data_IF_686273584378
#
_entry.id   IF_686273584378
#
_cell.length_a   1.000
_cell.length_b   1.000
_cell.length_c   1.000
_cell.angle_alpha   90.00
_cell.angle_beta   90.00
_cell.angle_gamma   90.00
#
_symmetry.space_group_name_H-M   'P 1'
#
loop_
_entity.id
_entity.type
_entity.pdbx_description
1 polymer ?
#
# COMPACT_ATOMS: atom_id res chain seq x y z
N UNK A 1 25.86 28.13 -16.79
CA UNK A 1 25.88 27.71 -15.56
C UNK A 1 24.17 27.46 -14.90
N UNK A 2 22.64 27.86 -15.99
CA UNK A 2 21.52 27.68 -15.20
C UNK A 2 21.32 26.05 -15.65
N UNK A 3 22.10 25.42 -16.93
CA UNK A 3 21.76 23.96 -16.67
C UNK A 3 22.06 23.27 -15.33
N UNK A 4 22.92 23.29 -14.69
CA UNK A 4 23.45 22.36 -13.62
C UNK A 4 22.68 22.64 -12.46
N UNK A 5 21.85 23.95 -12.38
CA UNK A 5 20.61 24.03 -11.26
C UNK A 5 19.59 23.46 -11.22
N UNK A 6 18.74 23.26 -12.63
CA UNK A 6 18.01 22.78 -13.25
C UNK A 6 18.12 20.76 -12.84
N UNK A 7 19.56 20.38 -13.08
CA UNK A 7 19.62 18.45 -12.72
C UNK A 7 19.57 18.74 -11.34
N UNK A 8 19.94 19.80 -10.71
CA UNK A 8 19.71 19.67 -9.31
C UNK A 8 18.77 19.49 -8.62
N UNK A 9 17.91 20.49 -8.93
CA UNK A 9 16.38 20.44 -8.55
C UNK A 9 15.50 19.20 -9.40
N UNK A 10 15.68 18.32 -10.68
CA UNK A 10 14.79 17.54 -10.60
C UNK A 10 15.66 16.29 -9.98
N UNK A 11 16.61 16.24 -9.49
CA UNK A 11 17.24 15.31 -8.92
C UNK A 11 16.87 14.90 -7.07
N UNK A 12 16.38 16.46 -6.35
CA UNK A 12 15.68 16.53 -5.47
C UNK A 12 14.69 16.56 -5.52
N UNK A 13 14.15 16.23 -6.22
CA UNK A 13 12.22 16.23 -6.46
C UNK A 13 11.97 14.43 -6.16
N UNK A 14 13.14 13.99 -6.91
CA UNK A 14 13.24 12.39 -6.98
C UNK A 14 13.44 11.56 -5.74
N UNK A 15 13.72 12.57 -4.79
CA UNK A 15 13.94 11.60 -3.46
C UNK A 15 13.09 11.92 -2.82
N UNK A 16 12.07 12.46 -2.95
CA UNK A 16 10.94 12.86 -2.01
C UNK A 16 9.89 11.83 -2.55
N UNK A 17 9.56 11.29 -3.41
CA UNK A 17 8.96 10.06 -4.39
C UNK A 17 8.96 8.96 -3.08
N UNK A 18 8.18 8.48 -1.89
CA UNK A 18 8.77 7.29 -1.40
C UNK A 18 8.33 6.46 -2.44
N UNK A 19 9.18 5.43 -1.93
CA UNK A 19 8.89 3.82 -2.75
C UNK A 19 7.30 3.68 -2.19
N UNK A 20 6.65 3.12 -3.52
CA UNK A 20 5.72 2.19 -3.85
C UNK A 20 5.68 0.98 -4.32
N UNK A 21 5.29 0.35 -3.40
CA UNK A 21 5.43 -0.81 -4.23
C UNK A 21 3.97 -2.06 -4.30
N UNK A 22 3.67 -3.15 -5.20
CA UNK A 22 2.85 -4.05 -5.14
C UNK A 22 1.50 -3.51 -6.23
N UNK A 23 0.39 -3.54 -6.04
CA UNK A 23 -0.89 -3.65 -6.97
C UNK A 23 -0.85 -2.19 -6.85
N UNK A 24 -0.43 -1.67 -8.02
CA UNK A 24 -1.02 -0.19 -7.86
C UNK A 24 -2.42 0.06 -8.88
N UNK A 25 -3.03 -0.69 -9.23
CA UNK A 25 -4.68 -0.70 -9.57
C UNK A 25 -5.23 -0.71 -7.97
N UNK A 26 -4.70 -1.26 -6.88
CA UNK A 26 -5.55 -1.67 -5.49
C UNK A 26 -5.32 0.06 -4.55
N UNK A 27 -4.07 0.25 -5.24
CA UNK A 27 -3.70 2.20 -4.71
C UNK A 27 -5.70 2.95 -4.62
N UNK A 28 -5.70 2.76 -5.77
CA UNK A 28 -6.51 3.59 -6.69
C UNK A 28 -8.28 3.42 -6.01
N UNK A 29 -8.24 2.24 -5.57
CA UNK A 29 -9.69 1.94 -4.84
C UNK A 29 -9.94 1.71 -3.28
N UNK A 30 -11.17 2.09 -3.44
CA UNK A 30 -11.21 2.77 -1.75
C UNK A 30 -12.65 1.02 -1.84
N UNK A 31 -13.11 1.23 -0.39
CA UNK A 31 -13.73 -0.03 -0.34
C UNK A 31 -15.50 -0.47 -0.70
N UNK A 32 -16.34 1.36 -0.74
CA UNK A 32 -17.03 0.92 -1.95
C UNK A 32 -16.62 0.44 -3.64
N UNK A 33 -16.12 1.06 -3.87
CA UNK A 33 -15.76 0.90 -5.11
C UNK A 33 -15.54 -0.61 -5.88
N UNK A 34 -15.03 -1.18 -4.17
CA UNK A 34 -14.42 -2.76 -3.66
C UNK A 34 -15.41 -3.63 -3.74
N UNK A 35 -16.44 -3.02 -3.06
CA UNK A 35 -17.45 -4.11 -2.81
C UNK A 35 -18.89 -3.80 -4.04
N UNK A 36 -18.57 -2.67 -4.93
CA UNK A 36 -19.47 -2.73 -5.65
C UNK A 36 -19.03 -3.60 -7.43
N UNK A 37 -17.80 -3.67 -7.14
CA UNK A 37 -17.00 -4.08 -8.42
C UNK A 37 -16.69 -5.65 -8.40
N UNK A 38 -16.48 -6.28 -6.55
CA UNK A 38 -16.70 -7.68 -5.92
C UNK A 38 -17.22 -7.95 -5.19
N UNK A 39 -18.80 -8.55 -6.10
CA UNK A 39 -19.63 -9.06 -5.01
C UNK A 39 -19.75 -10.28 -5.38
N UNK A 40 -19.86 -10.87 -3.75
CA UNK A 40 -19.19 -11.97 -3.47
C UNK A 40 -20.80 -13.45 -3.63
N UNK A 41 -20.13 -14.27 -4.60
CA UNK A 41 -21.22 -15.34 -5.16
C UNK A 41 -21.42 -15.11 -6.65
N UNK A 42 -21.44 -13.91 -7.36
CA UNK A 42 -21.33 -13.28 -8.50
C UNK A 42 -20.32 -13.31 -9.32
N UNK A 43 -19.29 -12.34 -8.59
CA UNK A 43 -18.29 -12.50 -9.10
C UNK A 43 -17.51 -13.50 -9.89
N UNK A 44 -16.77 -13.30 -10.84
CA UNK A 44 -15.50 -14.36 -11.22
C UNK A 44 -14.29 -13.81 -11.17
N UNK A 45 -13.18 -15.04 -10.77
CA UNK A 45 -11.70 -14.60 -11.22
C UNK A 45 -11.29 -14.20 -11.97
N UNK A 46 -12.24 -14.27 -13.13
CA UNK A 46 -11.67 -13.75 -14.31
C UNK A 46 -11.77 -12.13 -13.87
N UNK A 47 -12.78 -11.92 -13.40
CA UNK A 47 -13.18 -10.54 -13.50
C UNK A 47 -12.18 -9.44 -12.43
N UNK A 48 -12.12 -10.40 -11.59
CA UNK A 48 -11.47 -9.53 -10.28
C UNK A 48 -9.61 -9.92 -10.96
N UNK A 49 -9.09 -10.78 -11.68
CA UNK A 49 -7.92 -10.42 -12.61
C UNK A 49 -8.03 -9.44 -13.67
N UNK A 50 -9.22 -8.81 -14.11
CA UNK A 50 -9.50 -8.00 -15.77
C UNK A 50 -9.18 -6.60 -14.45
N UNK A 51 -9.93 -6.84 -13.48
CA UNK A 51 -9.59 -5.23 -12.60
C UNK A 51 -8.67 -5.40 -11.94
N UNK A 52 -7.95 -6.08 -11.19
CA UNK A 52 -6.50 -5.90 -10.39
C UNK A 52 -5.16 -6.31 -11.12
N UNK A 53 -5.35 -6.86 -12.14
CA UNK A 53 -4.63 -7.35 -12.30
C UNK A 53 -3.97 -9.04 -12.19
N UNK A 54 -2.85 -9.45 -12.04
CA UNK A 54 -2.43 -10.94 -12.03
C UNK A 54 -1.75 -10.17 -10.39
N UNK A 55 -2.66 -11.13 -9.12
CA UNK A 55 -2.41 -11.20 -7.67
C UNK A 55 -0.72 -11.22 -7.44
N UNK A 56 -0.74 -10.55 -6.27
CA UNK A 56 0.70 -10.47 -5.58
C UNK A 56 1.08 -12.49 -5.27
N UNK A 57 0.08 -13.16 -4.67
CA UNK A 57 0.39 -14.00 -4.20
C UNK A 57 -1.32 -15.00 -4.17
N UNK A 58 -0.76 -16.11 -4.76
CA UNK A 58 -1.44 -17.08 -5.07
C UNK A 58 -1.62 -17.93 -3.95
N UNK A 59 -2.39 -18.56 -2.91
CA UNK A 59 -2.54 -19.68 -2.19
C UNK A 59 -3.85 -20.59 -2.15
N UNK A 60 -3.23 -21.88 -1.63
CA UNK A 60 -4.95 -22.61 -1.71
C UNK A 60 -4.86 -22.89 0.01
N UNK A 61 -6.29 -23.04 0.16
CA UNK A 61 -6.53 -23.70 1.78
C UNK A 61 -6.80 -25.06 1.37
N UNK A 62 -6.65 -25.54 2.90
CA UNK A 62 -6.59 -27.32 2.83
C UNK A 62 -8.33 -27.66 2.36
N UNK A 63 -9.30 -26.99 2.42
CA UNK A 63 -10.24 -26.96 1.78
C UNK A 63 -10.45 -26.84 -0.09
N UNK A 64 -9.31 -26.70 -0.48
CA UNK A 64 -9.28 -26.65 -2.01
C UNK A 64 -9.64 -25.27 -2.93
N UNK A 65 -10.33 -24.05 -1.34
CA UNK A 65 -10.31 -22.60 -2.07
C UNK A 65 -8.85 -21.99 -2.52
N UNK A 66 -8.75 -21.28 -2.88
CA UNK A 66 -8.03 -20.50 -3.58
C UNK A 66 -7.57 -18.99 -3.15
N UNK A 67 -6.85 -18.54 -3.00
CA UNK A 67 -6.90 -16.84 -1.79
C UNK A 67 -5.83 -16.50 -2.63
N UNK A 68 -6.84 -15.34 -3.55
CA UNK A 68 -5.82 -14.46 -3.94
C UNK A 68 -5.46 -13.37 -3.23
N UNK A 69 -4.25 -12.76 -3.28
CA UNK A 69 -3.87 -11.65 -1.98
C UNK A 69 -3.03 -10.32 -3.08
N UNK A 70 -4.04 -9.44 -3.01
CA UNK A 70 -3.60 -8.17 -3.79
C UNK A 70 -3.18 -7.44 -2.69
N UNK A 71 -1.28 -6.53 -2.59
CA UNK A 71 -1.14 -6.12 -1.51
C UNK A 71 -0.58 -4.26 -2.47
N UNK A 72 -0.56 -3.99 -1.98
CA UNK A 72 0.09 -2.36 -1.83
C UNK A 72 0.57 -1.50 -0.85
N UNK A 73 1.70 -0.67 -1.04
CA UNK A 73 2.59 -0.74 -0.03
C UNK A 73 3.36 0.64 -0.09
N UNK A 74 3.14 1.65 1.17
CA UNK A 74 3.96 3.29 0.37
C UNK A 74 4.82 3.48 1.66
N UNK A 75 5.72 3.58 1.33
CA UNK A 75 6.72 3.62 2.75
C UNK A 75 7.66 5.21 2.09
N UNK A 76 7.58 6.41 3.28
CA UNK A 76 8.06 7.44 3.08
C UNK A 76 8.98 7.41 4.35
N UNK A 77 10.22 8.25 4.11
CA UNK A 77 11.17 9.05 5.02
C UNK A 77 10.41 9.85 6.04
N UNK A 78 10.70 9.64 7.31
CA UNK A 78 9.88 11.21 8.29
C UNK A 78 10.76 12.27 7.61
N UNK A 79 10.11 13.29 7.82
CA UNK A 79 11.00 14.51 7.64
C UNK A 79 11.88 14.55 8.86
N UNK A 80 11.92 13.76 10.35
CA UNK A 80 12.68 14.20 10.85
C UNK A 80 14.41 13.34 10.81
N UNK A 81 14.39 11.96 9.83
CA UNK A 81 15.24 11.68 8.93
C UNK A 81 16.34 12.98 9.15
N UNK A 82 15.83 14.14 8.24
CA UNK A 82 16.97 14.86 7.58
C UNK A 82 17.38 16.19 8.52
N UNK A 83 16.63 15.87 10.03
CA UNK A 83 17.65 16.39 11.07
C UNK A 83 19.25 16.24 11.47
N UNK A 84 19.91 17.03 11.21
CA UNK A 84 21.28 16.65 12.14
C UNK A 84 21.02 16.02 12.86
N UNK A 85 22.48 14.97 12.84
CA UNK A 85 22.09 14.63 14.74
C UNK A 85 20.75 13.75 15.20
N UNK A 86 19.94 13.54 14.43
CA UNK A 86 18.75 12.80 14.80
C UNK A 86 19.49 11.29 14.78
N UNK A 87 19.34 10.86 16.08
CA UNK A 87 19.30 9.28 16.32
C UNK A 87 19.03 8.05 15.73
N UNK A 88 17.55 8.14 15.21
CA UNK A 88 16.69 7.54 15.29
C UNK A 88 16.04 7.79 13.53
N UNK A 89 16.26 6.87 12.34
CA UNK A 89 15.52 6.76 11.26
C UNK A 89 14.02 6.32 11.19
N UNK A 90 13.02 7.20 10.61
CA UNK A 90 11.56 6.60 11.04
C UNK A 90 11.42 6.09 9.48
N UNK A 91 10.69 5.19 9.52
CA UNK A 91 9.99 5.26 7.92
C UNK A 91 8.54 4.85 8.50
N UNK A 92 7.38 5.62 8.32
CA UNK A 92 5.92 5.38 8.61
C UNK A 92 5.74 4.62 7.08
N UNK A 93 4.89 3.44 7.11
CA UNK A 93 4.48 2.40 6.25
C UNK A 93 3.22 2.93 6.24
N UNK A 94 2.21 3.02 4.61
CA UNK A 94 1.14 1.94 4.74
C UNK A 94 1.17 0.86 4.07
N UNK A 95 0.14 -0.15 4.31
CA UNK A 95 0.02 -1.26 3.38
C UNK A 95 -1.86 -1.10 3.17
N UNK A 96 -2.11 -1.35 2.17
CA UNK A 96 -3.31 -2.37 1.83
C UNK A 96 -3.49 -3.38 1.59
N UNK A 97 -4.50 -4.03 2.08
CA UNK A 97 -4.44 -5.71 1.75
C UNK A 97 -6.19 -6.01 0.98
N UNK A 98 -5.81 -6.62 -0.43
CA UNK A 98 -7.41 -7.53 -0.88
C UNK A 98 -7.06 -8.58 -0.75
N UNK A 99 -7.84 -9.53 0.15
CA UNK A 99 -7.61 -11.04 -0.17
C UNK A 99 -9.52 -11.12 -0.53
N UNK A 100 -9.21 -12.53 -1.73
CA UNK A 100 -10.50 -12.70 -2.26
C UNK A 100 -10.16 -14.18 -2.58
N UNK A 101 -11.36 -14.99 -1.98
CA UNK A 101 -11.27 -16.88 -1.70
C UNK A 101 -12.48 -16.74 -3.20
N UNK A 102 -11.85 -17.79 -3.72
CA UNK A 102 -12.40 -18.52 -4.94
C UNK A 102 -12.42 -19.79 -4.85
N UNK A 103 -13.61 -20.53 -5.03
CA UNK A 103 -14.55 -21.69 -4.98
C UNK A 103 -13.87 -22.62 -6.14
N UNK A 104 -14.50 -23.65 -6.40
CA UNK A 104 -13.83 -24.35 -7.27
C UNK A 104 -14.40 -24.43 -8.59
N UNK A 105 -15.47 -23.41 -8.78
CA UNK A 105 -16.33 -23.09 -9.94
C UNK A 105 -15.90 -21.77 -10.59
N UNK A 106 -14.30 -21.57 -9.90
CA UNK A 106 -13.97 -20.10 -10.25
C UNK A 106 -14.93 -18.58 -9.56
N UNK A 107 -15.63 -18.69 -9.02
CA UNK A 107 -16.32 -17.86 -8.38
C UNK A 107 -15.71 -17.48 -6.91
N UNK A 108 -15.61 -16.00 -6.82
CA UNK A 108 -15.59 -15.26 -5.67
C UNK A 108 -16.45 -15.92 -4.76
N UNK A 109 -15.96 -16.25 -3.27
CA UNK A 109 -16.52 -16.75 -1.83
C UNK A 109 -17.26 -15.49 -1.11
N UNK A 110 -15.87 -15.08 -1.19
CA UNK A 110 -16.09 -13.70 -0.06
C UNK A 110 -14.67 -12.90 -0.31
N UNK A 111 -14.41 -11.50 0.12
CA UNK A 111 -13.78 -11.12 0.00
C UNK A 111 -13.04 -10.01 1.30
N UNK A 112 -12.01 -9.81 1.58
CA UNK A 112 -11.45 -8.89 3.24
C UNK A 112 -10.67 -7.83 2.06
N UNK A 113 -11.32 -6.37 2.48
CA UNK A 113 -9.95 -5.03 2.39
C UNK A 113 -9.74 -4.73 3.61
N UNK A 114 -8.59 -4.67 3.73
CA UNK A 114 -8.03 -4.12 4.78
C UNK A 114 -6.74 -3.07 4.93
N UNK A 115 -6.26 -2.62 5.72
CA UNK A 115 -5.15 -1.85 5.62
C UNK A 115 -4.10 -1.26 7.05
N UNK A 116 -3.33 -1.45 6.98
CA UNK A 116 -2.34 -1.41 8.06
C UNK A 116 -1.10 -0.28 8.07
N UNK A 117 -1.40 0.48 9.20
CA UNK A 117 -0.02 1.90 9.23
C UNK A 117 0.90 1.21 10.14
N UNK A 118 1.86 1.17 9.83
CA UNK A 118 3.59 1.09 10.91
C UNK A 118 4.37 1.94 10.50
N UNK A 119 4.60 2.44 11.76
CA UNK A 119 6.46 3.05 11.41
C UNK A 119 7.61 1.79 12.18
N UNK A 120 8.31 1.67 10.97
CA UNK A 120 9.64 1.32 11.08
C UNK A 120 10.70 2.20 12.16
N UNK A 121 11.83 1.88 12.88
CA UNK A 121 12.23 2.91 13.47
C UNK A 121 13.49 2.44 13.57
N UNK A 122 14.65 2.83 13.04
CA UNK A 122 15.76 2.62 12.70
C UNK A 122 17.09 3.27 13.74
N UNK A 123 17.43 2.88 14.41
CA UNK A 123 18.68 3.78 15.68
C UNK A 123 19.92 3.42 14.73
N UNK A 124 20.22 4.85 14.52
CA UNK A 124 21.82 4.84 13.81
C UNK A 124 22.75 3.82 14.72
N UNK A 125 22.81 3.72 15.82
CA UNK A 125 23.93 3.61 17.27
C UNK A 125 23.16 2.46 17.42
N UNK A 126 23.47 1.19 17.22
CA UNK A 126 22.80 0.19 18.04
C UNK A 126 22.22 -1.16 16.60
N UNK A 127 21.60 -2.33 17.75
CA UNK A 127 21.31 -3.53 16.56
C UNK A 127 19.94 -3.40 17.12
N UNK A 128 19.06 -2.49 17.49
CA UNK A 128 17.53 -3.23 17.35
C UNK A 128 16.89 -1.98 16.96
N UNK A 129 15.83 -2.18 15.80
CA UNK A 129 14.97 -2.20 14.94
C UNK A 129 13.76 -2.27 16.33
N UNK A 130 12.63 -0.79 16.12
CA UNK A 130 11.73 -1.30 16.53
C UNK A 130 10.90 -1.08 15.59
N UNK A 131 9.34 -1.26 16.15
CA UNK A 131 7.73 -0.94 14.67
C UNK A 131 6.85 -0.74 15.38
N UNK A 132 5.61 0.01 15.29
CA UNK A 132 4.98 -0.05 16.04
C UNK A 132 4.15 -0.31 15.16
N UNK A 133 2.77 -1.13 15.10
CA UNK A 133 1.79 -1.05 13.98
C UNK A 133 0.44 -1.06 14.38
N UNK A 134 -0.14 -0.39 13.82
CA UNK A 134 -1.96 -0.92 14.35
C UNK A 134 -2.82 -0.88 12.20
N UNK A 135 -3.80 -1.67 12.73
CA UNK A 135 -4.94 -1.55 11.76
C UNK A 135 -5.55 0.08 11.25
N UNK A 136 -5.54 0.50 10.11
CA UNK A 136 -5.98 1.43 9.67
C UNK A 136 -7.53 1.45 10.07
N UNK A 137 -8.33 2.48 10.20
CA UNK A 137 -9.61 2.55 10.28
C UNK A 137 -10.32 2.68 8.84
N UNK A 138 -11.45 2.54 8.38
CA UNK A 138 -11.98 2.45 6.97
C UNK A 138 -12.23 3.46 7.15
N UNK A 139 -12.07 4.99 6.99
CA UNK A 139 -11.97 6.05 7.15
C UNK A 139 -10.89 6.65 6.22
N UNK A 140 -9.47 6.55 7.32
CA UNK A 140 -8.02 6.44 6.72
C UNK A 140 -8.13 5.05 5.57
N UNK A 141 -8.39 4.06 5.25
CA UNK A 141 -8.11 3.40 4.79
C UNK A 141 -8.74 4.04 3.12
N UNK A 142 -9.53 4.46 2.92
CA UNK A 142 -10.67 4.83 1.89
C UNK A 142 -10.06 6.57 1.84
N UNK A 143 -9.76 7.49 2.34
CA UNK A 143 -9.17 8.49 2.28
C UNK A 143 -7.33 8.53 1.58
N UNK A 144 -6.88 7.25 1.47
CA UNK A 144 -5.84 6.99 0.29
C UNK A 144 -6.20 6.30 -0.68
N UNK A 145 -7.24 6.06 -1.42
CA UNK A 145 -7.62 6.32 -2.42
C UNK A 145 -7.73 7.63 -3.22
N UNK A 146 -7.76 8.65 -2.73
CA UNK A 146 -7.68 9.94 -2.99
C UNK A 146 -6.69 10.39 -2.98
N UNK A 147 -6.27 10.87 -5.37
CA UNK A 147 -5.20 11.61 -5.21
C UNK A 147 -4.99 13.30 -4.62
N UNK A 148 -5.76 13.55 -4.31
CA UNK A 148 -6.20 14.86 -3.84
C UNK A 148 -5.32 14.90 -2.47
N UNK A 149 -5.80 13.88 -1.32
CA UNK A 149 -4.84 13.99 0.26
C UNK A 149 -2.96 13.77 -0.46
N UNK A 150 -3.09 12.97 -1.27
CA UNK A 150 -1.66 12.69 -1.93
C UNK A 150 -0.78 14.11 -1.49
N UNK A 151 -0.57 15.07 -2.49
CA UNK A 151 -0.62 16.47 -2.76
C UNK A 151 -0.19 17.28 -1.25
N UNK A 152 -1.75 16.92 -0.68
CA UNK A 152 -1.75 17.53 0.92
C UNK A 152 -0.54 17.12 1.66
N UNK A 153 -0.24 15.69 1.93
CA UNK A 153 0.63 15.25 2.89
C UNK A 153 2.21 15.97 1.59
N UNK A 154 2.48 15.94 0.69
CA UNK A 154 4.03 16.23 0.43
C UNK A 154 4.12 17.89 0.63
N UNK A 155 3.27 18.54 1.64
CA UNK A 155 3.39 20.49 1.98
C UNK A 155 3.64 20.00 3.26
N UNK A 156 3.63 19.13 4.35
CA UNK A 156 3.95 19.31 5.66
C UNK A 156 5.40 18.73 5.85
#
# INVERSE_FOLDING_TARGET
MQIRVIFAAVAAVAILAGCAAGNDRLRNLNSQQIAEQIVDTQTKRQDVVALLGEPNTTQQEADGTKVLEYTWVRSRPSAKNFIPLNPIDEFPTTKKSLRVWIDDNDRVVKHEYSGVFYVYRKPLIGSNSTHSMRPLTQEELDGLADPTEEAAADKE
#
